data_IF_702448491301
#
_entry.id   IF_702448491301
#
_cell.length_a   1.000
_cell.length_b   1.000
_cell.length_c   1.000
_cell.angle_alpha   90.00
_cell.angle_beta   90.00
_cell.angle_gamma   90.00
#
_symmetry.space_group_name_H-M   'P 1'
#
loop_
_entity.id
_entity.type
_entity.pdbx_description
1 polymer ?
#
# COMPACT_ATOMS: atom_id res chain seq x y z
N UNK A 1 3.84 0.61 14.90
CA UNK A 1 4.29 1.15 13.58
C UNK A 1 5.08 2.14 12.83
N UNK A 2 5.46 1.56 11.16
CA UNK A 2 6.95 2.27 10.72
C UNK A 2 5.72 3.43 10.01
N UNK A 3 6.59 4.37 10.41
CA UNK A 3 5.97 5.95 9.66
C UNK A 3 6.01 6.10 8.52
N UNK A 4 6.97 5.56 7.69
CA UNK A 4 6.47 5.54 5.93
C UNK A 4 5.52 4.26 6.07
N UNK A 5 5.43 3.07 6.47
CA UNK A 5 4.15 2.60 6.10
C UNK A 5 2.86 3.17 6.20
N UNK A 6 3.05 3.82 7.20
CA UNK A 6 1.49 4.95 7.65
C UNK A 6 1.62 6.14 6.97
N UNK A 7 2.22 6.21 6.28
CA UNK A 7 2.61 7.83 5.64
C UNK A 7 1.35 7.04 3.83
N UNK A 8 2.20 6.38 3.78
CA UNK A 8 1.61 5.67 2.48
C UNK A 8 0.73 4.84 2.26
N UNK A 9 0.42 4.32 3.41
CA UNK A 9 -1.12 3.73 3.57
C UNK A 9 -1.84 4.48 3.81
N UNK A 10 -1.50 5.31 4.58
CA UNK A 10 -2.72 6.67 4.67
C UNK A 10 -3.00 7.01 3.46
N UNK A 11 -2.54 7.62 2.62
CA UNK A 11 -1.95 8.33 1.26
C UNK A 11 -3.25 7.45 0.17
N UNK A 12 -3.18 5.24 0.45
CA UNK A 12 -3.49 4.73 -0.50
C UNK A 12 -5.12 4.59 0.03
N UNK A 13 -5.33 5.09 1.36
CA UNK A 13 -6.50 5.08 1.98
C UNK A 13 -7.38 5.94 1.36
N UNK A 14 -6.92 7.30 1.72
CA UNK A 14 -7.30 8.82 0.78
C UNK A 14 -7.34 8.67 -0.40
N UNK A 15 -7.06 7.59 -1.66
CA UNK A 15 -6.96 7.46 -2.77
C UNK A 15 -5.62 8.33 -3.53
N UNK A 16 -4.92 8.75 -2.61
CA UNK A 16 -3.59 9.58 -2.98
C UNK A 16 -2.47 8.91 -3.42
N UNK A 17 -1.62 9.70 -3.94
CA UNK A 17 -0.38 9.18 -4.52
C UNK A 17 0.52 9.44 -3.55
N UNK A 18 1.42 8.48 -3.07
CA UNK A 18 2.78 8.62 -2.40
C UNK A 18 3.74 7.27 -2.64
N UNK A 19 5.09 7.79 -2.25
CA UNK A 19 5.89 6.58 -1.57
C UNK A 19 6.70 6.77 -0.78
N UNK A 20 7.59 6.13 -0.47
CA UNK A 20 8.63 5.82 1.24
C UNK A 20 9.80 6.46 0.64
N UNK A 21 9.96 7.51 -0.23
CA UNK A 21 11.26 8.41 -0.06
C UNK A 21 10.20 9.81 -0.85
N UNK A 22 10.54 10.77 -0.31
CA UNK A 22 9.80 11.91 -0.67
C UNK A 22 10.49 12.84 -2.00
N UNK A 23 11.46 11.97 -2.37
CA UNK A 23 12.42 12.39 -3.34
C UNK A 23 11.48 11.70 -4.65
N UNK A 24 11.03 10.63 -4.58
CA UNK A 24 10.86 9.73 -6.02
C UNK A 24 9.89 10.12 -6.57
N UNK A 25 9.29 11.42 -6.65
CA UNK A 25 8.00 12.32 -7.78
C UNK A 25 9.37 13.23 -8.28
N UNK A 26 9.51 12.87 -9.70
CA UNK A 26 10.62 13.48 -10.54
C UNK A 26 9.59 13.94 -11.60
N UNK A 27 9.37 14.98 -11.68
CA UNK A 27 8.83 15.54 -12.95
C UNK A 27 7.02 15.22 -12.78
N UNK A 28 6.44 15.47 -12.04
CA UNK A 28 4.96 14.61 -11.70
C UNK A 28 4.83 13.39 -12.17
N UNK A 29 6.03 12.92 -11.97
CA UNK A 29 5.90 10.89 -12.52
C UNK A 29 6.40 10.35 -11.19
N UNK A 30 5.72 9.57 -11.01
CA UNK A 30 5.35 8.56 -9.71
C UNK A 30 6.26 7.61 -10.03
N UNK A 31 7.75 7.24 -9.27
CA UNK A 31 8.47 6.10 -9.40
C UNK A 31 8.35 5.14 -8.41
N UNK A 32 7.79 4.19 -8.72
CA UNK A 32 7.69 3.10 -8.01
C UNK A 32 9.09 1.95 -7.37
N UNK A 33 10.08 2.55 -8.36
CA UNK A 33 11.29 1.21 -8.63
C UNK A 33 12.15 1.87 -7.37
N UNK A 34 12.30 0.73 -6.61
CA UNK A 34 13.14 1.03 -5.56
C UNK A 34 12.48 1.33 -4.04
N UNK A 35 11.55 2.13 -4.20
CA UNK A 35 10.48 2.21 -2.50
C UNK A 35 10.43 1.09 -2.40
N UNK A 36 10.52 0.82 -1.22
CA UNK A 36 9.71 -0.64 -0.25
C UNK A 36 8.18 -0.44 0.10
N UNK A 37 7.99 0.92 0.01
CA UNK A 37 6.24 0.86 -0.11
C UNK A 37 5.86 2.13 -1.04
N UNK A 38 4.91 1.96 -1.57
CA UNK A 38 3.78 3.37 -2.89
C UNK A 38 2.56 2.67 -3.27
N UNK A 39 2.57 3.47 -3.40
CA UNK A 39 0.72 3.80 -3.98
C UNK A 39 0.25 4.86 -4.91
N UNK A 40 -0.26 4.59 -6.22
CA UNK A 40 -1.13 5.85 -6.90
C UNK A 40 -2.12 5.90 -6.64
N UNK A 41 -2.54 5.66 -5.29
CA UNK A 41 -3.91 6.00 -5.22
C UNK A 41 -5.02 5.22 -5.26
N UNK A 42 -5.18 3.76 -6.59
CA UNK A 42 -5.98 2.99 -6.71
C UNK A 42 -5.19 1.45 -6.05
N UNK A 43 -4.02 1.51 -6.38
CA UNK A 43 -3.23 0.32 -5.75
C UNK A 43 -2.12 0.51 -4.53
N UNK A 44 -1.76 -0.40 -3.98
CA UNK A 44 -0.80 -0.45 -2.59
C UNK A 44 0.14 -1.66 -2.91
N UNK A 45 1.65 -1.12 -3.43
CA UNK A 45 3.12 -1.61 -3.52
C UNK A 45 4.05 -2.18 -3.01
N UNK A 46 4.48 -3.23 -2.63
CA UNK A 46 5.50 -3.36 -1.69
C UNK A 46 6.90 -3.86 -2.82
N UNK A 47 7.75 -3.11 -3.15
CA UNK A 47 8.82 -3.19 -4.23
C UNK A 47 7.13 -3.50 -5.36
N UNK A 48 7.49 -4.44 -6.49
CA UNK A 48 6.69 -4.71 -7.57
C UNK A 48 5.86 -5.15 -7.30
N UNK A 49 5.34 -5.74 -5.91
CA UNK A 49 4.09 -6.90 -5.65
C UNK A 49 2.99 -6.13 -5.02
N UNK A 50 1.85 -6.08 -6.09
CA UNK A 50 0.42 -5.51 -5.32
C UNK A 50 0.23 -5.75 -3.72
N UNK A 51 -0.29 -5.31 -3.13
CA UNK A 51 -0.38 -5.52 -1.82
C UNK A 51 -1.76 -5.17 -1.62
N UNK A 52 -2.10 -4.46 -2.21
CA UNK A 52 -4.45 -4.25 -1.87
C UNK A 52 -4.49 -3.17 -3.12
N UNK A 53 -5.53 -3.52 -3.10
CA UNK A 53 -6.25 -2.53 -3.95
C UNK A 53 -7.80 -1.87 -4.01
N UNK A 54 -8.19 -1.16 -4.38
CA UNK A 54 -9.53 -0.32 -4.58
C UNK A 54 -10.54 -1.92 -5.29
N UNK A 55 -11.31 -1.88 -4.35
CA UNK A 55 -12.40 -2.47 -5.30
C UNK A 55 -13.99 -1.67 -4.85
N UNK A 56 -14.09 -0.43 -5.32
CA UNK A 56 -15.30 0.12 -4.84
C UNK A 56 -14.98 0.99 -3.73
N UNK A 57 -16.10 0.36 -2.90
CA UNK A 57 -15.70 0.81 -1.45
C UNK A 57 -15.35 -0.06 -0.27
N UNK A 58 -14.35 -1.05 -0.46
CA UNK A 58 -13.67 -2.53 -0.05
C UNK A 58 -12.02 -1.78 -0.52
N UNK A 59 -11.39 -2.78 -0.01
CA UNK A 59 -10.01 -2.79 -0.06
C UNK A 59 -9.40 -4.40 -0.05
N UNK A 60 -9.30 -4.72 -1.39
CA UNK A 60 -8.70 -6.15 -1.56
C UNK A 60 -7.38 -6.40 -0.77
N UNK A 61 -6.85 -7.34 0.10
CA UNK A 61 -6.12 -7.31 0.37
C UNK A 61 -4.98 -8.85 -0.24
N UNK A 62 -4.04 -8.60 -0.82
CA UNK A 62 -3.02 -9.61 -0.95
C UNK A 62 -2.47 -9.93 0.33
N UNK A 63 -2.31 -12.07 0.78
CA UNK A 63 -2.71 -12.64 1.79
C UNK A 63 -1.36 -13.29 1.77
N UNK A 64 -0.56 -13.15 0.18
CA UNK A 64 0.36 -14.26 0.59
C UNK A 64 1.80 -13.56 0.63
N UNK A 65 2.23 -15.01 1.62
CA UNK A 65 3.56 -14.32 2.50
C UNK A 65 5.11 -14.10 1.78
N UNK A 66 5.81 -13.43 1.73
CA UNK A 66 6.94 -12.47 1.35
C UNK A 66 7.82 -12.62 1.58
N UNK A 67 9.11 -11.17 1.95
CA UNK A 67 9.54 -11.10 2.75
C UNK A 67 9.25 -10.32 4.36
N UNK A 68 10.52 -10.49 5.42
CA UNK A 68 10.04 -10.09 6.42
C UNK A 68 9.57 -8.35 6.12
N UNK A 69 10.17 -7.70 5.42
CA UNK A 69 9.83 -6.25 5.44
C UNK A 69 8.06 -5.98 4.66
N UNK A 70 7.91 -6.56 3.65
CA UNK A 70 6.43 -7.11 2.88
C UNK A 70 5.56 -7.30 4.27
N UNK A 71 5.97 -8.33 4.92
CA UNK A 71 5.17 -8.68 6.26
C UNK A 71 4.26 -7.85 6.99
N UNK A 72 5.42 -6.67 7.57
CA UNK A 72 5.46 -5.71 8.09
C UNK A 72 4.39 -4.89 7.65
N UNK A 73 4.53 -4.91 6.48
CA UNK A 73 3.56 -3.66 5.50
C UNK A 73 1.80 -4.22 5.32
N UNK A 74 2.11 -5.81 4.93
CA UNK A 74 0.69 -6.20 5.32
C UNK A 74 0.42 -6.41 6.55
N UNK A 75 0.75 -6.35 7.77
CA UNK A 75 0.35 -6.14 8.64
C UNK A 75 0.24 -4.66 9.35
N UNK A 76 0.85 -3.47 8.82
CA UNK A 76 0.60 -1.94 9.17
C UNK A 76 -0.94 -1.91 8.66
N UNK A 77 -0.99 -2.22 7.16
CA UNK A 77 -2.24 -2.23 6.15
C UNK A 77 -3.30 -2.68 7.16
N UNK A 78 -3.25 -3.43 7.56
CA UNK A 78 -4.57 -5.04 8.23
C UNK A 78 -4.87 -3.78 9.44
N UNK A 79 -3.79 -3.34 10.58
CA UNK A 79 -4.67 -2.23 11.16
C UNK A 79 -4.82 -1.24 10.82
N UNK A 80 -4.54 -0.29 9.94
CA UNK A 80 -4.94 0.44 9.20
C UNK A 80 -6.05 0.57 8.56
N UNK A 81 -6.60 -0.47 8.02
CA UNK A 81 -8.21 -0.92 7.31
C UNK A 81 -8.85 -1.03 8.56
N UNK A 82 -8.49 -1.79 9.61
CA UNK A 82 -9.44 -2.02 10.41
C UNK A 82 -9.45 -0.42 11.27
N UNK A 83 -8.67 0.50 12.02
CA UNK A 83 -8.73 1.15 12.25
C UNK A 83 -9.67 2.66 11.48
N UNK A 84 -9.66 2.49 10.22
CA UNK A 84 -10.58 3.67 9.45
C UNK A 84 -11.87 2.59 8.86
N UNK A 85 -12.09 1.15 9.60
CA UNK A 85 -13.10 1.02 9.22
C UNK A 85 -13.58 0.51 7.74
N UNK A 86 -12.71 0.48 7.30
CA UNK A 86 -12.94 -0.14 5.85
C UNK A 86 -13.04 -1.59 5.26
N UNK A 87 -13.89 -1.69 4.74
CA UNK A 87 -14.09 -3.33 4.30
C UNK A 87 -13.22 -3.45 3.66
N UNK A 88 -12.42 -5.25 3.99
CA UNK A 88 -11.53 -5.63 3.45
C UNK A 88 -12.03 -7.38 2.50
N UNK A 89 -11.19 -7.29 1.35
CA UNK A 89 -11.60 -8.60 0.74
C UNK A 89 -10.14 -9.35 0.59
N UNK A 90 -9.95 -10.73 0.01
CA UNK A 90 -8.73 -11.10 -0.39
C UNK A 90 -8.75 -10.59 -2.05
N UNK A 91 -7.61 -10.25 -2.25
CA UNK A 91 -7.00 -10.10 -3.67
C UNK A 91 -6.18 -11.21 -3.93
N UNK A 92 -6.76 -11.71 -5.16
CA UNK A 92 -6.31 -12.89 -5.67
C UNK A 92 -5.50 -13.20 -6.59
N UNK A 93 -4.16 -12.88 -6.27
CA UNK A 93 -2.88 -12.85 -7.09
C UNK A 93 -3.17 -14.06 -8.30
N UNK A 94 -2.41 -13.69 -9.77
CA UNK A 94 -1.92 -15.42 -10.46
C UNK A 94 -1.02 -15.55 -10.21
#
# INVERSE_FOLDING_TARGET
MRVQNERVIGAFLRREKATSGARDIVDGYYMRKGASISTDGDKLWSYWTVLAEWDGAKVLVNNKKYSNTTTMQQHDLAVMLDRAGVESGELKSE
#
